data_IF_307445832257
#
_entry.id   IF_307445832257
#
_cell.length_a   1.000
_cell.length_b   1.000
_cell.length_c   1.000
_cell.angle_alpha   90.00
_cell.angle_beta   90.00
_cell.angle_gamma   90.00
#
_symmetry.space_group_name_H-M   'P 1'
#
loop_
_entity.id
_entity.type
_entity.pdbx_description
1 polymer ?
#
# COMPACT_ATOMS: atom_id res chain seq x y z
N UNK A 1 9.27 15.60 24.87
CA UNK A 1 8.93 14.85 23.81
C UNK A 1 7.89 14.72 23.41
N UNK A 2 7.52 14.34 22.16
CA UNK A 2 5.95 13.99 21.37
C UNK A 2 6.05 12.58 21.75
N UNK A 3 4.54 12.30 22.85
CA UNK A 3 4.07 10.99 23.05
C UNK A 3 3.62 10.58 21.48
N UNK A 4 3.69 9.80 20.54
CA UNK A 4 3.13 8.90 19.57
C UNK A 4 2.03 7.73 20.07
N UNK A 5 2.03 7.50 21.29
CA UNK A 5 1.00 6.33 21.72
C UNK A 5 -0.58 6.33 21.53
N UNK A 6 -0.88 5.75 20.57
CA UNK A 6 -2.20 5.21 19.57
C UNK A 6 -2.89 4.63 20.75
N UNK A 7 -4.31 4.57 20.66
CA UNK A 7 -5.08 3.19 21.39
C UNK A 7 -4.65 2.25 20.87
N UNK A 8 -4.41 1.92 18.90
CA UNK A 8 -4.80 1.10 18.16
C UNK A 8 -3.32 1.02 17.54
N UNK A 9 -2.90 -0.33 17.48
CA UNK A 9 -1.65 -0.12 16.20
C UNK A 9 -1.69 0.70 15.20
N UNK A 10 -0.57 0.94 14.64
CA UNK A 10 -0.62 1.78 13.60
C UNK A 10 0.14 0.67 12.10
N UNK A 11 -0.52 1.02 11.24
CA UNK A 11 -0.12 -0.22 10.44
C UNK A 11 0.23 0.86 8.59
N UNK A 12 1.64 0.89 8.32
CA UNK A 12 2.02 1.74 7.47
C UNK A 12 1.87 0.96 5.91
N UNK A 13 1.40 1.27 4.83
CA UNK A 13 1.11 1.37 3.85
C UNK A 13 2.15 1.86 2.87
N UNK A 14 2.99 0.77 2.35
CA UNK A 14 3.83 1.57 0.87
C UNK A 14 3.17 1.82 -0.32
N UNK A 15 3.48 2.76 -1.02
CA UNK A 15 3.63 2.90 -2.92
C UNK A 15 3.47 1.74 -3.77
N UNK A 16 4.02 2.33 -4.77
CA UNK A 16 4.34 1.88 -5.80
C UNK A 16 6.32 1.93 -6.13
N UNK A 17 6.30 0.39 -6.18
CA UNK A 17 8.15 0.69 -6.58
C UNK A 17 8.81 0.35 -5.45
N UNK A 18 8.41 0.20 -4.37
CA UNK A 18 9.41 -0.21 -3.24
C UNK A 18 8.56 -0.96 -1.99
N UNK A 19 9.60 -1.65 -1.34
CA UNK A 19 9.47 -2.72 -0.24
C UNK A 19 9.64 -1.93 0.82
N UNK A 20 9.07 -2.51 2.10
CA UNK A 20 9.72 -2.51 3.81
C UNK A 20 10.73 -2.96 3.94
N UNK A 21 10.87 -4.21 3.38
CA UNK A 21 12.29 -5.00 3.97
C UNK A 21 13.25 -4.95 2.71
N UNK A 22 13.84 -3.49 2.33
CA UNK A 22 14.80 -2.98 1.14
C UNK A 22 15.77 -2.52 2.44
N UNK A 23 17.43 -2.51 1.45
CA UNK A 23 18.23 -1.89 1.39
C UNK A 23 17.89 0.18 2.13
N UNK A 24 17.00 0.37 1.23
CA UNK A 24 16.64 1.10 1.73
C UNK A 24 14.64 0.98 1.97
N UNK A 25 14.36 1.30 3.22
CA UNK A 25 12.90 0.77 3.25
C UNK A 25 12.00 2.23 3.12
N UNK A 26 11.02 2.01 3.08
CA UNK A 26 10.10 2.89 1.88
C UNK A 26 9.63 4.11 3.19
N UNK A 27 9.29 3.98 4.75
CA UNK A 27 8.87 4.65 5.58
C UNK A 27 10.33 5.27 5.63
N UNK A 28 11.47 4.92 5.32
CA UNK A 28 12.92 5.41 6.11
C UNK A 28 13.02 5.46 7.84
N UNK A 29 13.00 6.38 8.02
CA UNK A 29 13.33 6.48 9.93
C UNK A 29 11.69 6.51 10.18
N UNK A 30 11.00 7.11 9.91
CA UNK A 30 9.28 7.04 9.90
C UNK A 30 8.83 6.36 11.36
N UNK A 31 8.95 4.74 10.65
CA UNK A 31 8.69 3.66 11.50
C UNK A 31 9.18 3.51 13.04
N UNK A 32 10.54 3.74 13.01
CA UNK A 32 11.49 3.75 14.07
C UNK A 32 11.22 4.55 15.18
N UNK A 33 10.67 5.99 14.64
CA UNK A 33 11.18 7.45 15.17
C UNK A 33 9.62 7.05 16.32
N UNK A 34 8.44 6.54 15.12
CA UNK A 34 6.97 6.32 16.00
C UNK A 34 7.19 5.68 16.94
N UNK A 35 7.87 4.60 16.32
CA UNK A 35 7.97 3.28 17.61
C UNK A 35 9.00 4.07 18.83
N UNK A 36 10.35 4.80 18.72
CA UNK A 36 11.10 5.40 19.82
C UNK A 36 10.13 6.37 20.62
N UNK A 37 8.92 6.74 20.39
CA UNK A 37 8.35 7.35 20.84
C UNK A 37 6.82 6.92 21.41
N UNK A 38 6.76 5.70 21.70
CA UNK A 38 5.88 4.68 22.10
C UNK A 38 5.21 4.22 21.03
N UNK A 39 4.79 4.54 20.12
CA UNK A 39 4.05 3.86 19.19
C UNK A 39 4.05 2.66 18.79
N UNK A 40 2.95 1.93 18.56
CA UNK A 40 3.06 0.27 18.22
C UNK A 40 2.81 0.40 16.47
N UNK A 41 3.74 0.37 15.96
CA UNK A 41 4.13 0.11 14.81
C UNK A 41 4.27 -1.04 13.50
N UNK A 42 3.42 -1.59 12.46
CA UNK A 42 3.71 -2.29 11.77
C UNK A 42 3.88 -1.85 10.45
N UNK A 43 4.67 -2.25 9.87
CA UNK A 43 4.68 -2.14 8.20
C UNK A 43 3.87 -3.91 7.45
N UNK A 44 3.54 -2.63 6.40
CA UNK A 44 2.10 -3.84 5.32
C UNK A 44 2.42 -4.80 4.22
N UNK A 45 4.17 -4.84 3.82
CA UNK A 45 4.68 -6.20 3.03
C UNK A 45 3.95 -6.52 2.10
N UNK A 46 3.29 -5.42 1.12
CA UNK A 46 2.30 -6.09 0.05
C UNK A 46 3.25 -5.69 -1.17
N UNK A 47 2.67 -6.48 -2.60
CA UNK A 47 4.15 -6.49 -3.40
C UNK A 47 4.28 -5.22 -3.81
N UNK A 48 5.29 -4.30 -4.48
CA UNK A 48 5.55 -3.52 -4.82
C UNK A 48 4.97 -2.91 -6.25
N UNK A 49 4.78 -3.94 -7.07
CA UNK A 49 3.81 -3.84 -8.29
C UNK A 49 2.59 -5.06 -8.44
N UNK A 50 2.12 -5.23 -7.60
CA UNK A 50 0.63 -5.70 -7.35
C UNK A 50 -0.90 -4.87 -7.77
N UNK A 51 -1.49 -5.66 -8.11
CA UNK A 51 -2.48 -4.93 -8.64
C UNK A 51 -3.47 -4.64 -7.37
N UNK A 52 -4.27 -3.22 -7.40
CA UNK A 52 -5.33 -3.09 -6.08
C UNK A 52 -5.87 -4.43 -5.10
N UNK A 53 -6.44 -5.02 -5.95
CA UNK A 53 -7.26 -5.93 -5.68
C UNK A 53 -6.30 -7.32 -4.68
N UNK A 54 -5.24 -7.39 -5.24
CA UNK A 54 -4.24 -8.57 -4.96
C UNK A 54 -3.72 -7.80 -3.80
N UNK A 55 -2.96 -6.56 -3.81
CA UNK A 55 -2.72 -6.24 -2.49
C UNK A 55 -3.44 -5.99 -1.10
N UNK A 56 -4.76 -5.58 -1.56
CA UNK A 56 -5.55 -5.49 -0.71
C UNK A 56 -6.04 -6.32 0.21
N UNK A 57 -5.83 -7.64 -0.68
CA UNK A 57 -6.25 -9.21 -0.37
C UNK A 57 -4.90 -9.50 0.36
N UNK A 58 -3.82 -8.98 0.15
CA UNK A 58 -2.21 -8.98 1.07
C UNK A 58 -2.39 -8.12 2.85
N UNK A 59 -2.72 -6.80 2.20
CA UNK A 59 -3.38 -6.15 3.47
C UNK A 59 -4.14 -6.83 4.67
N UNK A 60 -5.39 -7.37 3.96
CA UNK A 60 -6.54 -7.79 4.92
C UNK A 60 -5.91 -9.28 5.60
N UNK A 61 -4.83 -10.38 5.16
CA UNK A 61 -4.54 -11.04 6.05
C UNK A 61 -3.01 -10.56 6.81
N UNK A 62 -2.75 -9.80 6.62
CA UNK A 62 -1.51 -8.70 7.43
C UNK A 62 -2.08 -7.93 8.40
N UNK A 63 -3.00 -7.52 7.98
CA UNK A 63 -3.65 -6.79 9.05
C UNK A 63 -4.71 -7.44 10.15
N UNK A 64 -4.84 -8.85 9.47
CA UNK A 64 -5.84 -9.99 10.36
C UNK A 64 -4.50 -10.37 11.48
N UNK A 65 -3.57 -10.85 10.91
CA UNK A 65 -2.57 -11.29 12.10
C UNK A 65 -2.14 -10.21 13.26
N UNK A 66 -1.82 -8.77 12.40
CA UNK A 66 -2.19 -7.94 13.83
C UNK A 66 -3.09 -7.69 14.56
N UNK A 67 -3.80 -7.57 14.21
CA UNK A 67 -5.26 -7.86 15.81
C UNK A 67 -5.00 -9.14 16.08
N UNK A 68 -4.85 -10.33 15.53
CA UNK A 68 -4.55 -11.43 16.55
C UNK A 68 -3.07 -11.51 17.43
N UNK A 69 -2.39 -10.67 16.97
CA UNK A 69 -1.18 -10.44 17.88
C UNK A 69 -0.88 -9.92 19.19
N UNK A 70 -1.53 -8.34 18.54
CA UNK A 70 -1.89 -7.26 19.67
C UNK A 70 -3.05 -7.89 20.33
N UNK A 71 -3.84 -8.77 20.06
CA UNK A 71 -5.20 -8.16 20.90
C UNK A 71 -6.44 -7.18 20.94
N UNK A 72 -5.78 -6.23 19.66
CA UNK A 72 -6.42 -4.87 19.09
C UNK A 72 -7.44 -5.15 18.52
N UNK A 73 -8.78 -4.70 18.44
CA UNK A 73 -10.29 -4.40 17.97
C UNK A 73 -9.58 -3.91 16.44
N UNK A 74 -9.04 -2.69 16.21
CA UNK A 74 -9.02 -2.09 15.30
C UNK A 74 -7.38 -1.65 14.93
N UNK A 75 -7.15 -1.10 13.62
CA UNK A 75 -6.02 -0.45 13.12
C UNK A 75 -5.82 0.92 13.01
N UNK A 76 -5.59 2.11 13.44
CA UNK A 76 -4.99 3.28 12.01
C UNK A 76 -4.48 2.68 10.73
N UNK A 77 -4.79 2.97 10.27
CA UNK A 77 -4.01 2.72 8.86
C UNK A 77 -3.70 4.72 7.91
N UNK A 78 -2.31 4.38 7.90
CA UNK A 78 -1.35 5.40 7.47
C UNK A 78 -0.84 4.90 5.92
N UNK A 79 -1.21 5.02 4.87
CA UNK A 79 -1.19 4.98 3.52
C UNK A 79 -0.13 5.82 2.77
N UNK A 80 0.67 5.50 1.67
CA UNK A 80 0.97 6.58 1.32
C UNK A 80 0.42 6.00 -0.29
N UNK A 81 0.72 7.16 -1.45
CA UNK A 81 0.23 7.08 -3.06
C UNK A 81 -0.72 5.59 -2.91
N UNK A 82 -0.61 5.01 -4.32
CA UNK A 82 -1.09 4.09 -4.35
C UNK A 82 -1.65 2.96 -3.11
N UNK A 83 -0.72 2.84 -2.21
CA UNK A 83 -1.07 2.29 -0.63
C UNK A 83 -2.66 2.61 -0.33
N UNK A 84 -2.79 4.06 -0.69
CA UNK A 84 -4.27 4.65 0.06
C UNK A 84 -5.23 3.82 -0.96
N UNK A 85 -5.56 3.78 -1.85
CA UNK A 85 -6.43 3.18 -2.65
C UNK A 85 -6.44 1.89 -2.18
N UNK A 86 -5.49 0.63 -2.01
CA UNK A 86 -5.73 -0.26 -1.66
C UNK A 86 -6.56 -0.44 -0.40
N UNK A 87 -5.69 0.29 0.48
CA UNK A 87 -6.36 0.96 2.00
C UNK A 87 -8.06 0.72 1.61
N UNK A 88 -8.31 1.75 1.05
CA UNK A 88 -9.83 1.78 0.68
C UNK A 88 -10.13 0.87 0.01
N UNK A 89 -9.57 -0.12 -0.85
CA UNK A 89 -10.24 -1.53 -1.15
C UNK A 89 -10.68 -2.22 0.14
N UNK A 90 -9.43 -2.13 0.74
CA UNK A 90 -9.55 -3.44 1.87
C UNK A 90 -10.70 -2.70 2.90
N UNK A 91 -10.52 -1.53 3.22
CA UNK A 91 -12.31 -1.04 3.88
C UNK A 91 -13.30 -0.68 3.31
N UNK A 92 -13.57 -0.63 2.54
CA UNK A 92 -15.10 -0.66 1.35
C UNK A 92 -15.45 -1.67 0.84
N UNK A 93 -14.63 -3.14 0.00
CA UNK A 93 -14.44 -3.95 -0.68
C UNK A 93 -14.40 -5.00 -0.19
N UNK A 94 -13.75 -4.96 1.28
CA UNK A 94 -13.08 -6.27 1.50
C UNK A 94 -13.68 -6.25 3.02
N UNK A 95 -14.75 -5.39 3.25
CA UNK A 95 -15.51 -5.33 4.76
C UNK A 95 -14.73 -5.13 5.73
N UNK A 96 -13.95 -4.32 5.83
CA UNK A 96 -12.53 -4.41 6.84
C UNK A 96 -12.84 -2.99 7.88
N UNK A 97 -14.11 -2.09 7.60
CA UNK A 97 -14.31 -0.79 8.27
C UNK A 97 -14.56 -0.97 9.63
N UNK A 98 -15.29 -2.33 10.06
CA UNK A 98 -15.22 -2.67 11.34
C UNK A 98 -14.02 -2.30 12.42
N UNK A 99 -13.05 -3.02 11.60
CA UNK A 99 -11.69 -3.11 11.95
C UNK A 99 -10.96 -1.80 11.87
N UNK A 100 -11.10 -0.76 11.16
CA UNK A 100 -10.53 0.67 11.07
C UNK A 100 -11.00 1.55 12.01
N UNK A 101 -9.54 2.31 12.80
CA UNK A 101 -9.82 3.05 13.66
C UNK A 101 -9.85 4.15 12.51
N UNK A 102 -8.94 4.54 12.05
CA UNK A 102 -8.61 5.60 11.13
C UNK A 102 -8.07 5.43 9.78
N UNK A 103 -8.16 6.58 8.72
CA UNK A 103 -7.17 5.79 7.56
C UNK A 103 -6.98 7.16 6.94
N UNK A 104 -5.41 7.45 7.36
CA UNK A 104 -5.03 8.66 6.85
C UNK A 104 -4.08 8.46 5.29
N UNK A 105 -4.35 8.93 4.38
CA UNK A 105 -3.55 8.77 3.09
C UNK A 105 -3.10 9.56 2.73
N UNK A 106 -1.77 9.91 2.28
CA UNK A 106 -0.91 10.77 2.10
C UNK A 106 -0.69 10.51 0.34
N UNK A 107 -0.20 12.34 -0.14
CA UNK A 107 -0.39 11.80 -1.69
C UNK A 107 -0.95 11.02 -2.42
N UNK A 108 -1.94 10.59 -2.41
CA UNK A 108 -2.80 9.16 -2.91
C UNK A 108 -3.51 9.79 -3.98
N UNK A 109 -3.53 9.02 -4.99
CA UNK A 109 -3.94 9.79 -6.42
C UNK A 109 -5.69 9.36 -6.68
N UNK A 110 -6.55 9.80 -6.04
CA UNK A 110 -7.73 9.23 -5.77
C UNK A 110 -9.07 9.55 -6.83
N UNK A 111 -8.63 10.74 -7.87
CA UNK A 111 -8.62 10.67 -8.82
C UNK A 111 -8.07 10.90 -9.82
N UNK A 112 -7.07 9.99 -9.72
CA UNK A 112 -6.27 9.04 -11.07
C UNK A 112 -4.85 9.95 -11.12
N UNK A 113 -4.37 9.81 -11.67
CA UNK A 113 -2.63 10.40 -12.33
C UNK A 113 -2.71 10.56 -13.84
N UNK A 114 -2.01 11.73 -14.66
CA UNK A 114 -2.39 11.94 -15.85
C UNK A 114 -1.12 11.71 -16.48
N UNK A 115 -0.02 11.71 -15.24
CA UNK A 115 1.74 10.89 -15.62
C UNK A 115 1.50 9.08 -15.99
N UNK A 116 0.38 8.83 -14.96
CA UNK A 116 -0.12 7.34 -15.46
C UNK A 116 -0.11 6.60 -16.57
N UNK A 117 -0.90 7.78 -16.52
CA UNK A 117 -2.17 7.78 -18.26
C UNK A 117 -1.20 8.07 -19.57
N UNK A 118 -0.23 8.81 -19.40
CA UNK A 118 1.06 8.89 -20.19
C UNK A 118 1.42 8.11 -20.28
N UNK A 119 2.17 7.48 -19.13
CA UNK A 119 3.04 6.30 -19.34
C UNK A 119 2.43 4.90 -19.88
N UNK A 120 1.27 4.71 -20.14
CA UNK A 120 0.48 3.44 -20.42
C UNK A 120 0.03 3.79 -22.06
N UNK A 121 0.21 5.36 -22.51
CA UNK A 121 -0.10 5.41 -24.09
C UNK A 121 1.17 5.13 -24.85
N UNK A 122 2.36 4.96 -23.99
CA UNK A 122 3.78 4.29 -24.59
C UNK A 122 4.09 2.49 -24.36
N UNK A 123 2.31 2.21 -24.88
CA UNK A 123 2.28 0.67 -24.38
C UNK A 123 3.66 0.62 -24.96
N UNK A 124 4.51 0.08 -26.03
CA UNK A 124 5.57 -0.63 -26.29
C UNK A 124 6.79 -0.77 -25.32
N UNK A 125 7.17 0.77 -24.96
CA UNK A 125 7.95 0.66 -23.14
C UNK A 125 7.82 0.47 -22.40
N UNK A 126 6.13 0.56 -21.97
CA UNK A 126 5.35 -0.15 -20.63
C UNK A 126 5.38 -1.66 -20.35
N UNK A 127 5.44 -2.27 -21.89
CA UNK A 127 4.92 -3.55 -22.11
C UNK A 127 6.77 -4.22 -21.77
N UNK A 128 7.95 -3.44 -22.41
CA UNK A 128 8.99 -4.67 -22.25
C UNK A 128 9.54 -4.08 -20.88
N UNK A 129 9.29 -2.92 -20.39
CA UNK A 129 10.20 -2.42 -19.04
C UNK A 129 9.30 -2.95 -17.53
N UNK A 130 7.76 -3.31 -18.10
CA UNK A 130 6.80 -3.97 -17.04
C UNK A 130 7.18 -5.26 -16.57
N UNK A 131 7.45 -6.26 -18.01
CA UNK A 131 8.36 -7.79 -17.70
C UNK A 131 9.70 -7.74 -16.87
N UNK A 132 10.67 -6.82 -17.43
CA UNK A 132 11.97 -6.68 -16.51
C UNK A 132 11.33 -6.63 -15.19
N UNK A 133 10.93 -5.14 -15.03
CA UNK A 133 10.09 -4.92 -13.85
C UNK A 133 9.75 -6.05 -12.88
N UNK A 134 8.84 -6.81 -13.29
CA UNK A 134 7.89 -8.03 -12.79
C UNK A 134 8.94 -9.64 -12.64
N UNK A 135 10.21 -9.56 -13.51
CA UNK A 135 10.59 -10.67 -12.86
C UNK A 135 11.61 -9.96 -11.96
N UNK A 136 12.16 -8.86 -12.23
CA UNK A 136 13.15 -7.84 -10.91
C UNK A 136 12.32 -8.26 -9.65
N UNK A 137 11.09 -7.84 -9.31
CA UNK A 137 10.24 -7.44 -7.97
C UNK A 137 10.40 -8.89 -7.63
N UNK A 138 9.89 -10.18 -8.62
CA UNK A 138 9.72 -11.57 -7.98
C UNK A 138 10.73 -12.13 -7.59
N UNK A 139 11.68 -11.85 -7.69
CA UNK A 139 12.74 -12.33 -7.29
C UNK A 139 13.47 -11.80 -6.35
N UNK A 140 12.44 -10.46 -5.79
CA UNK A 140 12.73 -9.70 -4.84
C UNK A 140 11.34 -9.99 -3.87
N UNK A 141 10.67 -11.15 -3.87
CA UNK A 141 9.62 -11.48 -2.81
C UNK A 141 8.06 -10.86 -3.37
N UNK A 142 8.25 -10.63 -4.60
CA UNK A 142 6.50 -9.84 -4.89
C UNK A 142 6.00 -11.46 -5.16
N UNK A 143 5.09 -11.66 -4.78
CA UNK A 143 3.90 -12.48 -4.79
C UNK A 143 3.27 -12.80 -6.32
N UNK A 144 2.59 -11.40 -6.69
CA UNK A 144 2.33 -11.36 -7.49
C UNK A 144 2.36 -10.14 -8.07
N UNK A 145 3.38 -9.70 -8.86
CA UNK A 145 3.59 -8.33 -9.84
C UNK A 145 2.94 -8.57 -10.72
N UNK A 146 1.74 -7.73 -11.32
CA UNK A 146 1.29 -7.04 -12.26
C UNK A 146 1.64 -5.91 -12.81
N UNK A 147 2.28 -5.52 -13.38
CA UNK A 147 2.66 -3.78 -13.70
C UNK A 147 1.63 -3.15 -14.47
N UNK A 148 0.84 -3.85 -15.38
CA UNK A 148 0.34 -2.98 -16.25
C UNK A 148 -1.00 -2.97 -15.34
N UNK A 149 -1.24 -3.95 -14.52
CA UNK A 149 -2.87 -3.89 -13.23
C UNK A 149 -2.04 -2.25 -12.53
N UNK A 150 -1.44 -2.65 -12.12
CA UNK A 150 -0.75 -1.15 -11.08
C UNK A 150 -0.84 -0.19 -11.46
N UNK A 151 -0.25 0.09 -13.04
CA UNK A 151 -0.64 1.35 -13.01
C UNK A 151 -1.51 1.32 -14.20
N UNK A 152 -2.39 0.65 -14.70
CA UNK A 152 -3.85 1.15 -15.87
C UNK A 152 -4.74 1.49 -13.95
N UNK A 153 -4.66 0.92 -12.81
CA UNK A 153 -5.53 1.47 -11.80
C UNK A 153 -5.06 2.36 -11.92
N UNK A 154 -4.17 3.51 -12.13
CA UNK A 154 -4.20 4.46 -11.45
C UNK A 154 -4.17 5.87 -12.76
N UNK A 155 -5.08 5.81 -13.80
CA UNK A 155 -5.67 6.66 -14.43
C UNK A 155 -6.65 7.18 -13.78
N UNK A 156 -6.77 8.01 -14.68
CA UNK A 156 -8.31 9.38 -14.25
C UNK A 156 -9.76 8.32 -14.37
N UNK A 157 -9.29 7.66 -15.19
CA UNK A 157 -10.60 6.86 -16.29
C UNK A 157 -11.07 5.80 -15.37
N UNK A 158 -9.63 4.86 -14.82
CA UNK A 158 -9.55 3.77 -13.76
C UNK A 158 -10.06 4.15 -12.26
N UNK A 159 -10.06 5.46 -12.10
CA UNK A 159 -10.47 6.30 -10.91
C UNK A 159 -12.03 6.05 -10.56
N UNK A 160 -12.11 7.15 -11.75
CA UNK A 160 -13.40 7.41 -11.93
C UNK A 160 -14.62 6.19 -11.59
N UNK A 161 -14.27 4.89 -12.17
CA UNK A 161 -15.03 3.54 -12.03
C UNK A 161 -14.29 3.26 -10.55
N UNK A 162 -13.66 3.25 -9.94
CA UNK A 162 -13.08 2.87 -8.18
C UNK A 162 -13.82 3.70 -7.65
N UNK A 163 -14.27 5.45 -7.85
CA UNK A 163 -14.96 6.28 -7.03
C UNK A 163 -16.57 5.70 -7.10
#
# INVERSE_FOLDING_TARGET
MTDCRTRYPLLLIHGLNCRDDWIFPYWGRVADILREHGATVYLSGQDAWGSIPGNARALLRRAEDILTETGSEKLNLIAHSKGGLEARYLISTLDFAGKTASLTTICTPHHGSRAAAEWLARERVCRIAGRGLEGFWRARGDRDPDFPAAVSALTPEAMARFN
#
